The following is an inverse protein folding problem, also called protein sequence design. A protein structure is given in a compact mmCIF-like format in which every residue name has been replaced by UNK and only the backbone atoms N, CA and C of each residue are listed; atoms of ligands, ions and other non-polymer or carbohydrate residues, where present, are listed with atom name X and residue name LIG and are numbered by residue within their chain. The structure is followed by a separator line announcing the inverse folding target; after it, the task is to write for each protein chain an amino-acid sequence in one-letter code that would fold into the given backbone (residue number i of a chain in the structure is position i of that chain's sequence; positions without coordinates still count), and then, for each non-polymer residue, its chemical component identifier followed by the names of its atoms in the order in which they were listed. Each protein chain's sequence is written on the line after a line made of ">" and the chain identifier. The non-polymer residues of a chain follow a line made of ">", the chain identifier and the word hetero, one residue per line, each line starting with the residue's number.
data_IF_843785713994
#
_entry.id   IF_843785713994
#
_cell.length_a   1.000
_cell.length_b   1.000
_cell.length_c   1.000
_cell.angle_alpha   90.00
_cell.angle_beta   90.00
_cell.angle_gamma   90.00
#
_symmetry.space_group_name_H-M   'P 1'
#
loop_
_entity.id
_entity.type
_entity.pdbx_description
1 polymer ?
#
# COMPACT_ATOMS: atom_id res chain seq x y z
N UNK A 1 33.55 19.22 -19.66
CA UNK A 1 33.07 19.21 -18.14
C UNK A 1 31.49 18.60 -18.40
N UNK A 2 30.92 16.88 -17.95
CA UNK A 2 29.56 16.04 -18.33
C UNK A 2 28.96 16.83 -16.89
N UNK A 3 28.01 17.46 -16.61
CA UNK A 3 27.48 17.88 -15.64
C UNK A 3 26.87 16.76 -15.05
N UNK A 4 26.94 16.16 -14.02
CA UNK A 4 25.70 14.55 -13.16
C UNK A 4 24.53 15.19 -13.66
N UNK A 5 23.63 13.68 -13.62
CA UNK A 5 22.79 14.22 -13.60
C UNK A 5 21.90 14.57 -12.12
N UNK A 6 20.96 15.67 -11.87
CA UNK A 6 20.98 16.43 -10.73
C UNK A 6 19.37 15.31 -10.23
N UNK A 7 19.67 14.40 -9.19
CA UNK A 7 18.66 13.96 -9.08
C UNK A 7 17.82 14.54 -7.96
N UNK A 8 16.15 13.95 -7.97
CA UNK A 8 15.34 14.78 -7.13
C UNK A 8 15.54 14.26 -5.36
N UNK A 9 15.92 15.20 -4.68
CA UNK A 9 16.14 15.14 -3.20
C UNK A 9 14.76 15.43 -2.31
N UNK A 10 14.99 14.49 -0.98
CA UNK A 10 13.64 14.73 -0.21
C UNK A 10 13.79 15.74 0.13
N UNK A 11 12.47 16.77 0.43
CA UNK A 11 12.84 18.01 0.89
C UNK A 11 11.17 17.91 1.88
N UNK A 12 11.33 18.44 2.46
CA UNK A 12 9.80 19.29 3.33
C UNK A 12 9.83 21.05 3.32
N UNK A 13 8.53 21.26 3.13
CA UNK A 13 7.92 22.92 3.19
C UNK A 13 6.74 22.92 2.75
N UNK A 14 6.77 24.56 2.33
CA UNK A 14 5.53 24.90 1.43
C UNK A 14 5.92 25.34 0.10
N UNK A 15 4.64 25.12 -1.23
CA UNK A 15 5.26 25.80 -2.00
C UNK A 15 4.04 26.63 -2.27
N UNK A 16 3.86 27.59 -2.21
CA UNK A 16 3.00 28.80 -2.83
C UNK A 16 3.00 29.09 -4.10
N UNK A 17 2.13 28.44 -5.23
CA UNK A 17 2.13 29.49 -6.21
C UNK A 17 1.52 30.91 -6.51
N UNK A 18 2.32 31.16 -7.35
CA UNK A 18 2.01 32.81 -8.14
C UNK A 18 1.64 32.91 -9.15
N UNK A 19 1.42 31.85 -9.62
CA UNK A 19 0.97 32.13 -11.66
C UNK A 19 0.21 30.10 -11.30
N UNK A 20 -0.45 30.39 -13.00
CA UNK A 20 -0.85 29.17 -13.34
C UNK A 20 0.08 28.21 -13.86
N UNK A 21 0.24 27.41 -13.39
CA UNK A 21 1.05 26.24 -14.08
C UNK A 21 0.37 24.36 -13.65
N UNK A 22 1.18 23.87 -14.80
CA UNK A 22 0.41 22.11 -15.48
C UNK A 22 1.25 21.85 -14.18
N UNK A 23 0.04 20.49 -13.77
CA UNK A 23 0.93 19.83 -12.29
C UNK A 23 1.47 18.36 -13.55
N UNK A 24 2.60 18.33 -13.21
CA UNK A 24 2.78 17.16 -14.13
C UNK A 24 2.45 15.86 -13.22
N UNK A 25 2.12 14.67 -13.44
CA UNK A 25 2.58 13.71 -12.99
C UNK A 25 3.92 12.77 -12.99
N UNK A 26 4.66 13.10 -14.25
CA UNK A 26 5.71 12.72 -14.97
C UNK A 26 6.51 14.20 -15.56
N UNK A 27 7.39 15.07 -14.76
CA UNK A 27 8.36 15.87 -15.32
C UNK A 27 8.75 15.70 -16.57
N UNK A 28 9.52 14.36 -16.39
CA UNK A 28 10.58 13.96 -18.00
C UNK A 28 9.02 13.78 -19.18
N UNK A 29 8.36 13.32 -18.63
CA UNK A 29 7.74 13.18 -19.91
C UNK A 29 6.35 14.37 -19.70
N UNK A 30 5.97 15.06 -19.31
CA UNK A 30 5.34 16.39 -18.96
C UNK A 30 3.49 15.72 -19.34
N UNK A 31 3.63 14.54 -19.05
CA UNK A 31 2.68 13.59 -18.60
C UNK A 31 1.18 14.89 -17.61
N UNK A 32 0.32 14.88 -17.87
CA UNK A 32 -0.22 15.69 -17.04
C UNK A 32 -2.31 15.50 -17.15
N UNK A 33 -2.20 14.20 -16.97
CA UNK A 33 -3.73 13.37 -16.83
C UNK A 33 -4.94 14.19 -16.63
N UNK A 34 -5.91 14.75 -16.79
CA UNK A 34 -7.01 15.38 -16.34
C UNK A 34 -6.37 16.82 -16.22
N UNK A 35 -5.29 17.51 -16.99
CA UNK A 35 -4.95 18.67 -17.39
C UNK A 35 -4.96 19.81 -16.05
N UNK A 36 -4.61 18.95 -14.87
CA UNK A 36 -4.28 19.76 -13.38
C UNK A 36 -3.31 20.88 -13.54
N UNK A 37 -3.51 22.51 -13.07
CA UNK A 37 -2.79 23.34 -12.92
C UNK A 37 -2.87 23.85 -11.94
N UNK A 38 -2.27 24.60 -11.16
CA UNK A 38 -1.85 25.17 -9.59
C UNK A 38 -3.00 26.46 -9.31
N UNK A 39 -3.67 26.68 -8.74
CA UNK A 39 -4.18 28.16 -8.07
C UNK A 39 -3.17 28.96 -7.68
N UNK A 40 -3.77 30.00 -7.90
CA UNK A 40 -2.82 31.22 -7.46
C UNK A 40 -3.35 31.59 -6.08
N UNK A 41 -1.85 31.66 -5.05
CA UNK A 41 -2.14 31.77 -3.72
C UNK A 41 -2.32 30.25 -3.02
N UNK A 42 -3.00 29.38 -4.12
CA UNK A 42 -2.69 27.87 -2.98
C UNK A 42 -1.11 27.45 -2.12
N UNK A 43 -1.37 26.93 -1.40
CA UNK A 43 -0.30 26.19 -0.98
C UNK A 43 -0.14 24.81 -0.90
N UNK A 44 0.66 24.23 -1.48
CA UNK A 44 0.88 22.53 -1.59
C UNK A 44 2.35 22.43 -0.90
N UNK A 45 1.68 21.27 0.36
CA UNK A 45 2.92 20.64 0.82
C UNK A 45 3.92 19.77 -0.25
N UNK A 46 5.32 20.36 0.32
CA UNK A 46 6.30 19.48 -0.33
C UNK A 46 7.10 18.82 0.11
N UNK A 47 7.42 17.89 -0.93
CA UNK A 47 7.83 16.57 -0.93
C UNK A 47 9.19 15.73 -1.41
N UNK A 48 9.58 16.51 -2.99
CA UNK A 48 10.91 16.64 -3.13
C UNK A 48 11.60 17.75 -3.65
N UNK A 49 12.37 18.10 -4.41
CA UNK A 49 12.99 19.11 -4.99
C UNK A 49 14.17 18.60 -5.95
N UNK A 50 14.24 19.31 -7.02
CA UNK A 50 14.99 19.06 -8.00
C UNK A 50 16.12 20.40 -8.19
N UNK A 51 17.20 20.38 -8.40
CA UNK A 51 18.22 21.58 -8.86
C UNK A 51 18.63 22.49 -7.26
N UNK A 52 18.63 23.35 -6.94
CA UNK A 52 18.93 24.09 -6.18
C UNK A 52 18.06 24.21 -4.55
N UNK A 53 18.50 23.98 -3.61
CA UNK A 53 18.03 23.85 -2.13
C UNK A 53 16.74 25.24 -2.07
N UNK A 54 17.42 26.30 -2.51
CA UNK A 54 17.15 27.58 -2.30
C UNK A 54 15.75 28.61 -3.43
N UNK A 55 16.33 28.25 -4.42
CA UNK A 55 15.57 28.12 -6.01
C UNK A 55 15.13 26.57 -6.73
N UNK A 56 14.66 25.86 -6.46
CA UNK A 56 14.93 24.01 -7.35
C UNK A 56 14.22 24.85 -8.66
N UNK A 57 14.24 23.74 -9.63
CA UNK A 57 13.97 23.72 -10.97
C UNK A 57 12.44 22.96 -11.08
N UNK A 58 12.56 22.02 -10.72
CA UNK A 58 11.59 21.43 -9.94
C UNK A 58 10.89 20.89 -8.39
N UNK A 59 9.86 20.86 -8.56
CA UNK A 59 9.40 20.91 -7.03
C UNK A 59 8.45 19.52 -6.90
N UNK A 60 8.20 18.59 -6.33
CA UNK A 60 6.92 18.01 -6.14
C UNK A 60 6.44 18.17 -5.44
N UNK A 61 5.08 18.46 -5.53
CA UNK A 61 4.04 19.01 -4.32
C UNK A 61 2.48 17.86 -4.28
N UNK A 62 2.18 18.02 -3.56
CA UNK A 62 1.06 17.12 -2.95
C UNK A 62 -0.01 17.93 -3.21
N UNK A 63 -0.64 17.44 -3.93
CA UNK A 63 -2.12 18.11 -4.45
C UNK A 63 -3.49 17.01 -3.99
N UNK A 64 -4.64 17.41 -4.12
CA UNK A 64 -6.02 16.83 -4.11
C UNK A 64 -6.40 15.88 -5.14
N UNK A 65 -5.71 15.57 -6.16
CA UNK A 65 -5.42 14.78 -7.68
C UNK A 65 -6.20 13.42 -6.98
N UNK A 66 -7.13 12.63 -7.16
CA UNK A 66 -7.45 11.25 -6.96
C UNK A 66 -6.58 10.52 -7.41
N UNK A 67 -6.14 10.79 -9.27
CA UNK A 67 -5.72 9.29 -9.57
C UNK A 67 -3.68 9.44 -9.06
N UNK A 68 -3.48 10.89 -9.05
CA UNK A 68 -2.09 10.57 -8.40
C UNK A 68 -1.93 12.20 -7.63
N UNK A 69 -1.76 12.23 -6.42
CA UNK A 69 -1.67 13.16 -5.69
C UNK A 69 -0.21 14.10 -5.55
N UNK A 70 0.56 13.12 -5.82
CA UNK A 70 2.00 14.03 -5.72
C UNK A 70 2.30 14.41 -7.08
N UNK A 71 2.58 15.70 -7.48
CA UNK A 71 2.71 16.43 -8.76
C UNK A 71 3.92 16.96 -8.95
N UNK A 72 4.44 17.00 -9.96
CA UNK A 72 5.17 17.88 -10.42
C UNK A 72 5.22 19.55 -10.96
N UNK A 73 5.41 20.49 -10.39
CA UNK A 73 5.69 22.23 -10.65
C UNK A 73 6.72 22.85 -10.78
N UNK A 74 7.33 23.34 -11.63
CA UNK A 74 7.69 24.06 -12.15
C UNK A 74 8.69 25.01 -10.89
N UNK A 75 9.76 25.51 -10.54
CA UNK A 75 9.73 26.28 -9.26
C UNK A 75 10.04 27.97 -10.00
N UNK A 76 9.63 27.81 -10.74
CA UNK A 76 9.56 29.47 -11.41
C UNK A 76 7.70 29.74 -11.18
N UNK A 77 6.96 28.53 -10.95
CA UNK A 77 5.66 28.80 -10.66
C UNK A 77 5.18 29.17 -9.33
N UNK A 78 6.34 29.77 -8.31
CA UNK A 78 5.78 30.13 -6.95
C UNK A 78 6.84 30.20 -6.37
N UNK A 79 6.61 30.47 -4.88
CA UNK A 79 7.68 30.34 -4.27
C UNK A 79 7.67 29.15 -3.35
N UNK A 80 8.93 28.61 -2.69
CA UNK A 80 8.86 27.28 -2.06
C UNK A 80 10.00 28.37 -0.64
N UNK A 81 9.11 27.84 1.05
CA UNK A 81 9.47 27.71 2.13
C UNK A 81 9.72 26.74 2.63
N UNK A 82 10.98 26.66 3.38
CA UNK A 82 11.75 25.92 3.71
C UNK A 82 11.29 25.83 5.48
N UNK A 83 10.89 27.16 5.99
CA UNK A 83 10.71 27.26 7.21
C UNK A 83 8.84 27.47 7.47
N UNK A 84 8.48 26.10 7.20
CA UNK A 84 7.42 26.27 7.86
C UNK A 84 7.42 25.11 9.37
N UNK A 85 7.11 25.73 10.38
CA UNK A 85 6.92 24.60 11.81
C UNK A 85 5.74 23.95 11.64
N UNK A 86 5.99 22.77 11.82
CA UNK A 86 4.83 21.30 11.18
C UNK A 86 4.01 21.59 12.69
N UNK A 87 3.39 21.64 11.39
CA UNK A 87 1.82 21.72 12.04
C UNK A 87 0.52 23.05 11.87
N UNK A 88 -0.19 22.75 11.19
CA UNK A 88 -1.28 23.06 11.12
C UNK A 88 -2.34 22.22 10.27
N UNK A 89 -3.40 21.53 10.60
CA UNK A 89 -4.01 21.08 9.83
C UNK A 89 -5.05 21.58 9.00
N UNK A 90 -4.47 20.95 7.47
CA UNK A 90 -5.18 21.42 6.19
C UNK A 90 -6.85 21.44 6.16
N UNK A 91 -7.45 22.71 6.93
CA UNK A 91 -9.04 22.53 6.69
C UNK A 91 -9.12 23.36 5.57
N UNK A 92 -9.92 22.45 4.35
CA UNK A 92 -9.78 22.91 2.98
C UNK A 92 -10.97 24.42 3.24
N UNK A 93 -10.80 25.25 2.69
CA UNK A 93 -11.74 26.79 2.07
C UNK A 93 -12.80 26.10 1.75
N UNK A 94 -13.96 26.18 2.35
CA UNK A 94 -15.19 26.29 1.93
C UNK A 94 -15.73 27.56 0.87
N UNK A 95 -15.21 27.97 -0.52
CA UNK A 95 -16.05 28.62 -0.56
C UNK A 95 -17.55 28.41 -0.62
N UNK A 96 -18.00 29.26 -0.18
CA UNK A 96 -19.81 29.77 0.26
C UNK A 96 -20.31 30.13 -1.59
N UNK A 97 -20.80 28.56 -1.90
CA UNK A 97 -21.66 28.98 -3.21
C UNK A 97 -23.35 29.23 -2.66
N UNK A 98 -24.14 29.67 -2.93
CA UNK A 98 -25.45 30.49 -2.74
C UNK A 98 -26.29 29.11 -2.56
N UNK A 99 -26.66 28.72 -1.24
CA UNK A 99 -27.64 28.21 -0.67
C UNK A 99 -28.93 28.39 -1.47
N UNK A 100 -29.62 28.08 -2.58
CA UNK A 100 -31.03 27.68 -3.13
C UNK A 100 -31.93 26.95 -2.00
N UNK A 101 -33.14 27.35 -1.36
CA UNK A 101 -33.78 26.46 -0.06
C UNK A 101 -34.19 25.71 -0.98
N UNK A 102 -34.02 24.51 -0.95
CA UNK A 102 -34.88 23.78 -1.57
C UNK A 102 -35.72 23.32 -0.18
N UNK A 103 -37.27 23.26 -0.73
CA UNK A 103 -38.27 22.82 -0.03
C UNK A 103 -38.92 21.12 -0.12
N UNK A 104 -39.58 21.40 1.45
CA UNK A 104 -40.01 19.76 1.82
C UNK A 104 -40.25 18.72 0.80
N UNK A 105 -41.46 19.56 -0.54
CA UNK A 105 -41.87 19.10 -1.52
C UNK A 105 -40.83 18.43 -2.37
N UNK A 106 -39.18 19.00 -2.60
CA UNK A 106 -38.67 18.57 -3.46
C UNK A 106 -38.01 17.21 -3.15
N UNK A 107 -37.80 17.40 -2.11
CA UNK A 107 -37.46 16.08 -1.28
C UNK A 107 -37.93 14.46 -1.20
N UNK A 108 -39.37 14.80 -2.03
CA UNK A 108 -39.99 13.87 -1.96
C UNK A 108 -40.07 13.56 -3.28
N UNK A 109 -39.85 14.21 -4.23
CA UNK A 109 -39.81 13.85 -5.90
C UNK A 109 -39.04 13.07 -5.78
N UNK A 110 -37.47 13.71 -5.62
CA UNK A 110 -35.98 12.50 -5.79
C UNK A 110 -36.45 11.48 -4.99
N UNK A 111 -36.93 11.39 -4.02
CA UNK A 111 -36.63 10.11 -3.31
C UNK A 111 -37.99 8.97 -3.80
N UNK A 112 -38.90 9.60 -4.84
CA UNK A 112 -39.59 8.67 -5.74
C UNK A 112 -39.49 8.11 -7.11
N UNK A 113 -37.96 9.01 -7.44
CA UNK A 113 -37.48 8.61 -8.85
C UNK A 113 -35.95 7.72 -8.60
N UNK A 114 -35.14 7.59 -6.98
CA UNK A 114 -34.44 7.00 -7.21
C UNK A 114 -35.08 5.49 -6.29
N UNK A 115 -36.54 5.35 -6.48
CA UNK A 115 -36.60 3.93 -6.27
C UNK A 115 -36.91 3.14 -7.46
N UNK A 116 -36.93 4.11 -9.35
CA UNK A 116 -37.22 3.02 -10.00
C UNK A 116 -35.65 2.28 -10.67
N UNK A 117 -34.48 2.38 -10.19
CA UNK A 117 -33.96 2.01 -10.50
C UNK A 117 -32.77 0.89 -9.17
N UNK A 118 -33.84 -0.39 -9.31
CA UNK A 118 -33.53 -1.55 -8.65
C UNK A 118 -32.86 -1.93 -9.84
N UNK A 119 -31.20 -2.35 -9.42
CA UNK A 119 -30.52 -3.04 -10.23
C UNK A 119 -30.31 -4.12 -9.53
N UNK A 120 -30.36 -5.53 -9.63
CA UNK A 120 -30.01 -6.55 -9.37
C UNK A 120 -29.27 -6.40 -8.27
N UNK A 121 -29.23 -7.17 -7.09
CA UNK A 121 -28.56 -7.40 -5.92
C UNK A 121 -27.12 -7.40 -6.09
N UNK A 122 -26.36 -8.29 -6.93
CA UNK A 122 -25.21 -8.04 -7.52
C UNK A 122 -24.48 -7.15 -7.94
N UNK A 123 -25.39 -5.84 -8.66
CA UNK A 123 -24.30 -5.09 -9.35
C UNK A 123 -24.38 -3.76 -7.97
N UNK A 124 -25.45 -4.14 -7.04
CA UNK A 124 -24.89 -2.75 -5.68
C UNK A 124 -23.64 -3.37 -5.04
N UNK A 125 -23.72 -4.80 -4.54
CA UNK A 125 -22.29 -5.28 -3.89
C UNK A 125 -21.21 -5.05 -5.20
N UNK A 126 -21.01 -4.89 -5.75
CA UNK A 126 -19.94 -4.38 -6.92
C UNK A 126 -19.31 -3.16 -6.63
N UNK A 127 -19.91 -2.52 -6.65
CA UNK A 127 -20.46 -0.73 -6.33
C UNK A 127 -19.56 -0.88 -4.74
N UNK A 128 -20.00 -1.35 -3.87
CA UNK A 128 -19.82 -0.96 -2.28
C UNK A 128 -18.73 -1.46 -2.21
N UNK A 129 -17.80 -2.42 -2.90
CA UNK A 129 -16.74 -3.50 -2.66
C UNK A 129 -15.74 -2.37 -3.59
N UNK A 130 -15.79 -1.43 -3.80
CA UNK A 130 -14.70 -0.66 -5.00
C UNK A 130 -14.23 1.16 -4.39
N UNK A 131 -15.43 0.99 -3.44
CA UNK A 131 -15.22 2.41 -2.64
C UNK A 131 -14.60 2.59 -1.69
N UNK A 132 -13.52 3.72 -2.15
CA UNK A 132 -12.45 4.39 -1.22
C UNK A 132 -13.23 4.36 0.32
N UNK A 133 -11.87 4.08 1.62
CA UNK A 133 -12.01 3.90 2.73
C UNK A 133 -13.39 3.52 3.49
N UNK A 134 -13.95 2.71 2.87
CA UNK A 134 -15.02 1.50 3.02
C UNK A 134 -14.61 0.42 3.63
N UNK A 135 -13.66 0.00 4.22
CA UNK A 135 -13.00 -0.77 4.90
C UNK A 135 -13.25 -0.86 6.20
N UNK A 136 -13.11 -2.20 6.91
CA UNK A 136 -13.57 -2.61 8.58
C UNK A 136 -12.41 -3.45 8.89
N UNK A 137 -11.15 -3.89 8.46
CA UNK A 137 -10.51 -4.64 8.79
C UNK A 137 -9.57 -4.58 7.82
N UNK A 138 -7.77 -5.17 8.09
CA UNK A 138 -6.79 -5.16 7.40
C UNK A 138 -6.40 -6.65 7.49
N UNK A 139 -5.58 -7.12 6.62
CA UNK A 139 -4.52 -8.10 6.26
C UNK A 139 -3.47 -8.11 5.62
N UNK A 140 -2.64 -8.03 6.82
CA UNK A 140 -1.03 -8.19 6.35
C UNK A 140 -0.94 -9.59 5.47
N UNK A 141 -0.41 -9.93 4.26
CA UNK A 141 0.10 -11.14 3.83
C UNK A 141 1.44 -10.75 3.43
N UNK A 142 1.85 -11.95 3.72
CA UNK A 142 3.26 -12.35 3.92
C UNK A 142 3.52 -13.91 3.29
N UNK A 143 4.36 -13.50 2.37
CA UNK A 143 4.83 -15.46 1.60
C UNK A 143 6.20 -15.60 2.10
N UNK A 144 6.29 -16.72 2.24
CA UNK A 144 7.30 -17.64 2.33
C UNK A 144 7.80 -17.83 0.62
N UNK A 145 9.18 -17.33 0.81
CA UNK A 145 9.90 -16.66 -0.51
C UNK A 145 10.28 -18.31 -1.37
N UNK A 146 10.62 -19.10 -0.07
CA UNK A 146 11.52 -20.58 -0.66
C UNK A 146 10.27 -21.30 -1.41
N UNK A 147 9.26 -21.65 -0.54
CA UNK A 147 8.10 -22.07 -1.44
C UNK A 147 7.61 -21.35 -2.08
N UNK A 148 7.37 -19.92 -2.87
CA UNK A 148 7.13 -19.20 -3.90
C UNK A 148 8.07 -19.96 -5.14
N UNK A 149 9.25 -19.68 -4.66
CA UNK A 149 10.59 -19.95 -5.65
C UNK A 149 10.30 -21.67 -6.40
N UNK A 150 10.14 -22.24 -5.06
CA UNK A 150 9.43 -23.68 -5.33
C UNK A 150 8.49 -23.95 -6.39
N UNK A 151 7.41 -23.23 -6.41
CA UNK A 151 6.21 -23.32 -6.85
C UNK A 151 6.22 -22.98 -8.43
N UNK A 152 6.83 -21.63 -8.63
CA UNK A 152 6.92 -20.74 -9.65
C UNK A 152 8.42 -20.80 -10.48
N UNK A 153 9.58 -21.36 -9.64
CA UNK A 153 10.47 -21.40 -10.40
C UNK A 153 11.50 -20.19 -11.11
N UNK A 154 12.07 -20.56 -11.97
CA UNK A 154 12.94 -19.56 -12.88
C UNK A 154 11.83 -18.91 -13.74
N UNK A 155 10.82 -19.09 -13.97
CA UNK A 155 10.10 -18.00 -14.52
C UNK A 155 9.61 -16.57 -13.93
N UNK A 156 10.39 -16.41 -12.56
CA UNK A 156 10.02 -15.47 -11.77
C UNK A 156 11.63 -15.07 -11.77
N UNK A 157 11.65 -13.51 -12.39
CA UNK A 157 12.81 -13.00 -12.27
C UNK A 157 13.50 -13.05 -10.56
N UNK A 158 12.98 -12.64 -9.61
CA UNK A 158 13.20 -12.99 -8.19
C UNK A 158 13.82 -14.15 -7.66
N UNK A 159 13.41 -15.01 -8.31
CA UNK A 159 13.97 -16.47 -7.95
C UNK A 159 14.83 -17.14 -8.74
N UNK A 160 14.79 -16.35 -9.73
CA UNK A 160 16.47 -16.55 -10.30
C UNK A 160 17.19 -15.96 -9.64
N UNK A 161 17.38 -14.79 -9.34
CA UNK A 161 18.10 -13.91 -8.71
C UNK A 161 18.85 -14.35 -7.14
N UNK A 162 17.61 -14.58 -6.41
CA UNK A 162 17.83 -15.60 -4.86
C UNK A 162 18.22 -16.27 -5.36
N UNK A 163 18.05 -17.73 -6.32
CA UNK A 163 18.81 -18.64 -6.22
C UNK A 163 20.16 -18.83 -6.66
N UNK A 164 20.77 -17.20 -6.62
CA UNK A 164 22.40 -17.39 -6.80
C UNK A 164 23.30 -16.45 -5.14
N UNK A 165 21.88 -16.30 -4.50
CA UNK A 165 22.00 -15.91 -3.54
C UNK A 165 22.18 -16.76 -2.16
N UNK A 166 22.83 -17.27 -1.32
CA UNK A 166 22.74 -18.96 -0.81
C UNK A 166 22.35 -18.18 0.47
N UNK A 167 22.86 -17.13 0.93
CA UNK A 167 22.78 -15.77 2.50
C UNK A 167 21.54 -14.80 2.00
N UNK A 168 20.77 -14.48 1.05
CA UNK A 168 20.08 -13.72 1.09
C UNK A 168 18.89 -13.76 2.20
N UNK A 169 18.60 -12.38 2.67
CA UNK A 169 17.64 -12.63 3.78
C UNK A 169 16.18 -13.08 3.48
N UNK A 170 15.38 -13.09 2.15
CA UNK A 170 14.77 -13.75 1.89
C UNK A 170 14.15 -15.20 2.29
N UNK A 171 15.58 -16.03 2.24
CA UNK A 171 15.49 -17.57 2.60
C UNK A 171 15.20 -17.85 3.99
N UNK A 172 15.08 -16.79 4.76
CA UNK A 172 14.93 -16.98 6.25
C UNK A 172 13.74 -15.99 6.85
N UNK A 173 13.26 -14.84 5.73
CA UNK A 173 12.22 -13.68 6.33
C UNK A 173 11.32 -13.93 5.37
N UNK A 174 10.00 -13.83 5.61
CA UNK A 174 8.95 -13.34 5.27
C UNK A 174 9.21 -12.25 4.18
N UNK A 175 8.62 -12.56 2.89
CA UNK A 175 8.77 -11.52 1.63
C UNK A 175 6.73 -10.88 1.93
N UNK A 176 6.83 -9.48 1.67
CA UNK A 176 5.67 -8.44 1.60
C UNK A 176 4.68 -9.14 0.57
N UNK A 177 3.90 -9.53 0.56
CA UNK A 177 2.97 -9.88 -0.34
C UNK A 177 2.10 -8.69 -0.22
N UNK A 178 1.42 -8.16 0.14
CA UNK A 178 0.47 -6.82 1.31
C UNK A 178 -0.39 -6.56 1.72
N UNK A 179 -0.53 -5.54 1.77
CA UNK A 179 -1.69 -5.21 3.10
C UNK A 179 -2.64 -4.18 2.67
N UNK A 180 -3.39 -5.43 2.97
CA UNK A 180 -5.63 -5.53 2.34
C UNK A 180 -5.70 -5.01 2.77
N UNK A 181 -6.59 -3.66 2.58
CA UNK A 181 -7.54 -3.29 3.41
C UNK A 181 -8.96 -4.42 2.87
N UNK A 182 -9.82 -4.47 4.20
CA UNK A 182 -10.53 -5.47 3.58
C UNK A 182 -12.42 -5.32 4.31
N UNK A 183 -13.28 -5.55 3.44
CA UNK A 183 -14.59 -5.29 3.99
C UNK A 183 -15.44 -7.12 4.34
N UNK A 184 -16.01 -6.94 5.35
CA UNK A 184 -16.68 -8.55 5.81
C UNK A 184 -17.37 -8.95 4.84
N UNK A 185 -18.27 -7.97 4.35
CA UNK A 185 -19.55 -8.13 3.46
C UNK A 185 -19.07 -8.06 2.12
N UNK A 186 -17.64 -7.88 1.40
CA UNK A 186 -17.32 -7.91 -0.03
C UNK A 186 -16.46 -9.68 -0.15
N UNK A 187 -15.96 -10.01 1.02
CA UNK A 187 -14.52 -10.87 0.92
C UNK A 187 -13.33 -10.44 0.19
N UNK A 188 -12.84 -11.07 -1.09
CA UNK A 188 -12.03 -11.11 -1.48
C UNK A 188 -12.43 -9.89 -2.82
N UNK A 189 -12.80 -9.79 -3.00
CA UNK A 189 -13.75 -8.30 -4.22
C UNK A 189 -13.75 -7.13 -3.68
N UNK A 190 -13.21 -6.63 -2.49
CA UNK A 190 -12.97 -5.37 -2.06
C UNK A 190 -11.55 -5.02 -2.70
N UNK A 191 -11.29 -4.18 -3.41
CA UNK A 191 -10.40 -3.77 -4.13
C UNK A 191 -10.95 -2.40 -5.18
N UNK A 192 -9.80 -2.16 -6.19
CA UNK A 192 -9.78 -1.27 -7.04
C UNK A 192 -10.53 -0.02 -7.07
N UNK A 193 -10.52 0.63 -6.11
CA UNK A 193 -11.16 2.11 -5.53
C UNK A 193 -10.88 3.21 -5.99
N UNK A 194 -10.10 3.14 -7.15
CA UNK A 194 -9.40 4.26 -7.69
C UNK A 194 -9.93 4.18 -9.46
N UNK A 195 -9.49 5.06 -9.94
CA UNK A 195 -10.12 4.70 -11.63
C UNK A 195 -9.06 3.50 -12.49
N UNK A 196 -8.24 2.58 -11.98
CA UNK A 196 -8.01 1.28 -12.54
C UNK A 196 -9.03 0.34 -11.86
N UNK A 197 -9.89 -0.71 -12.80
CA UNK A 197 -11.36 -0.78 -12.06
C UNK A 197 -11.13 -2.79 -12.39
N UNK A 198 -9.62 -2.94 -12.71
CA UNK A 198 -9.26 -4.43 -13.29
C UNK A 198 -8.05 -4.62 -13.05
N UNK A 199 -7.93 -5.98 -12.87
CA UNK A 199 -5.98 -6.25 -12.91
C UNK A 199 -5.68 -6.80 -14.59
N UNK A 200 -4.92 -6.15 -14.85
CA UNK A 200 -3.85 -6.86 -16.24
C UNK A 200 -3.59 -7.91 -16.39
N UNK A 201 -3.17 -8.49 -17.50
CA UNK A 201 -2.68 -9.76 -17.53
C UNK A 201 -1.49 -9.90 -16.93
N UNK A 202 -0.48 -8.88 -17.36
CA UNK A 202 0.77 -8.77 -16.42
C UNK A 202 0.88 -7.35 -15.62
N UNK A 203 1.41 -7.63 -14.40
CA UNK A 203 1.93 -6.49 -13.08
C UNK A 203 2.20 -5.41 -13.45
N UNK A 204 3.31 -5.90 -14.93
CA UNK A 204 4.05 -4.37 -14.81
C UNK A 204 3.07 -3.23 -16.13
N UNK A 205 2.41 -3.42 -16.79
CA UNK A 205 1.03 -3.26 -17.44
C UNK A 205 -0.06 -2.16 -16.35
N UNK A 206 0.55 -2.21 -15.24
CA UNK A 206 -0.07 -1.26 -13.95
C UNK A 206 0.35 -0.22 -14.58
N UNK A 207 -0.03 1.29 -14.19
CA UNK A 207 0.34 1.91 -14.55
C UNK A 207 1.45 2.53 -13.05
N UNK A 208 3.27 3.08 -13.20
CA UNK A 208 3.81 2.72 -12.59
C UNK A 208 3.35 3.66 -10.92
N UNK A 209 3.90 2.70 -10.22
CA UNK A 209 3.34 3.86 -8.44
C UNK A 209 5.08 4.03 -8.13
N UNK A 210 4.56 6.01 -8.64
CA UNK A 210 6.02 6.62 -7.90
C UNK A 210 6.06 6.53 -6.36
N UNK A 211 6.87 5.91 -5.77
CA UNK A 211 7.70 6.22 -4.24
C UNK A 211 8.70 7.05 -3.84
N UNK A 212 9.08 7.57 -2.77
CA UNK A 212 10.25 8.33 -2.36
C UNK A 212 11.31 7.28 -2.71
N UNK A 213 12.93 7.82 -2.76
CA UNK A 213 13.99 6.72 -2.41
C UNK A 213 14.22 6.18 -1.34
N UNK A 214 13.60 6.48 -0.13
CA UNK A 214 13.50 5.73 0.79
C UNK A 214 12.19 4.86 1.27
N UNK A 215 11.15 5.02 0.68
CA UNK A 215 10.17 4.41 0.94
C UNK A 215 10.56 2.81 0.36
N UNK A 216 10.64 3.31 -1.78
CA UNK A 216 11.49 2.04 -2.68
C UNK A 216 12.77 1.07 -1.98
N UNK A 217 13.53 1.77 -1.54
CA UNK A 217 14.60 1.11 -0.90
C UNK A 217 13.99 0.12 0.43
N UNK A 218 13.23 0.68 1.26
CA UNK A 218 12.54 -0.30 2.10
C UNK A 218 11.74 -1.35 1.42
N UNK A 219 10.75 -0.70 0.64
CA UNK A 219 9.85 -1.95 0.07
C UNK A 219 10.81 -3.17 -0.91
N UNK A 220 11.46 -2.85 -1.55
CA UNK A 220 12.97 -3.96 -2.28
C UNK A 220 13.55 -4.62 -0.91
N UNK A 221 13.56 -4.07 -0.33
CA UNK A 221 13.99 -5.39 1.00
C UNK A 221 13.37 -6.28 1.45
N UNK A 222 11.97 -6.01 1.68
CA UNK A 222 10.57 -6.81 2.06
C UNK A 222 10.06 -7.05 0.81
N UNK A 223 10.31 -7.04 -0.68
CA UNK A 223 9.37 -7.46 -1.36
C UNK A 223 10.36 -7.59 -2.89
N UNK A 224 10.80 -9.05 -2.96
CA UNK A 224 11.39 -9.30 -4.12
C UNK A 224 10.87 -8.84 -5.51
N UNK A 225 10.00 -9.01 -5.65
CA UNK A 225 8.88 -8.40 -6.54
C UNK A 225 9.75 -6.94 -7.05
N UNK A 226 9.19 -6.33 -6.04
CA UNK A 226 9.47 -4.73 -5.99
C UNK A 226 11.04 -4.31 -6.72
N UNK A 227 11.98 -5.68 -6.18
CA UNK A 227 13.31 -5.03 -6.46
C UNK A 227 13.85 -5.81 -7.41
N UNK A 228 13.32 -6.69 -8.11
CA UNK A 228 14.01 -7.65 -9.46
C UNK A 228 12.57 -7.19 -11.05
N UNK A 229 12.04 -6.84 -10.50
CA UNK A 229 10.95 -5.81 -11.65
C UNK A 229 10.22 -6.34 -11.87
N UNK A 230 9.17 -7.58 -11.49
CA UNK A 230 8.20 -8.43 -11.86
C UNK A 230 6.93 -7.43 -10.96
N UNK A 231 7.12 -6.19 -10.48
CA UNK A 231 5.96 -5.35 -10.20
C UNK A 231 4.47 -5.75 -9.46
N UNK A 232 4.62 -6.27 -8.42
CA UNK A 232 3.47 -6.80 -7.53
C UNK A 232 3.08 -6.00 -6.94
N UNK A 233 4.15 -4.47 -6.19
CA UNK A 233 4.13 -3.34 -5.43
C UNK A 233 2.46 -2.63 -6.42
N UNK A 234 2.76 -2.74 -8.38
CA UNK A 234 1.88 -1.86 -9.14
C UNK A 234 0.53 -2.36 -8.45
N UNK A 235 0.50 -3.82 -8.71
CA UNK A 235 -0.66 -4.71 -8.42
C UNK A 235 -1.40 -4.31 -6.77
N UNK A 236 -0.52 -4.20 -5.95
CA UNK A 236 -0.82 -4.25 -4.37
C UNK A 236 -1.44 -3.10 -4.37
N UNK A 237 -0.53 -1.90 -4.98
CA UNK A 237 -1.33 -0.17 -4.94
C UNK A 237 -2.82 -0.50 -5.97
N UNK A 238 -2.37 -0.72 -7.00
CA UNK A 238 -4.11 -0.51 -7.46
C UNK A 238 -4.88 -1.28 -7.52
N UNK A 239 -5.06 -2.58 -6.79
CA UNK A 239 -5.78 -2.87 -6.47
C UNK A 239 -6.10 -2.99 -4.93
N UNK A 240 -5.59 -3.01 -4.11
CA UNK A 240 -5.17 -3.04 -2.33
C UNK A 240 -5.11 -1.15 -1.96
N UNK A 241 -3.79 -0.62 -1.78
CA UNK A 241 -3.71 0.64 -1.58
C UNK A 241 -4.57 1.70 -1.94
N UNK A 242 -5.13 1.76 -3.26
CA UNK A 242 -5.95 3.03 -3.37
C UNK A 242 -7.48 3.06 -2.49
N UNK A 243 -7.75 1.77 -1.54
CA UNK A 243 -8.62 1.69 -1.01
C UNK A 243 -8.53 2.51 0.25
N UNK A 244 -7.65 2.69 0.46
CA UNK A 244 -7.32 3.50 1.86
C UNK A 244 -7.00 5.11 2.48
N UNK A 245 -7.30 5.72 1.38
CA UNK A 245 -7.02 7.03 1.23
C UNK A 245 -6.14 7.29 1.40
N UNK A 246 -4.95 7.15 1.11
CA UNK A 246 -3.58 7.66 1.74
C UNK A 246 -2.37 7.44 0.24
N UNK A 247 -1.62 7.99 0.32
CA UNK A 247 -0.55 8.01 -0.75
C UNK A 247 0.54 6.66 -1.00
N UNK A 248 0.91 6.20 -1.81
CA UNK A 248 1.61 5.10 -2.01
C UNK A 248 2.48 5.22 -1.00
N UNK A 249 3.34 6.52 -0.81
CA UNK A 249 4.55 6.45 0.37
C UNK A 249 4.13 5.65 1.77
N UNK A 250 2.99 6.37 2.24
CA UNK A 250 2.14 6.20 3.42
C UNK A 250 1.79 4.72 3.73
N UNK A 251 1.09 4.31 2.14
CA UNK A 251 0.92 2.51 2.52
C UNK A 251 1.79 1.75 2.39
N UNK A 252 2.86 2.14 1.63
CA UNK A 252 3.94 1.13 1.74
C UNK A 252 5.10 0.97 2.77
N UNK A 253 4.79 2.34 3.66
CA UNK A 253 5.85 2.47 4.22
C UNK A 253 5.12 1.79 5.63
N UNK A 254 4.01 1.98 5.65
CA UNK A 254 3.36 0.93 6.93
C UNK A 254 3.37 -0.23 6.73
N UNK A 255 3.41 -0.90 5.42
CA UNK A 255 3.29 -2.50 5.04
C UNK A 255 4.77 -2.90 5.38
N UNK A 256 5.57 -2.30 4.69
CA UNK A 256 7.14 -2.49 5.01
C UNK A 256 7.19 -2.83 6.64
N UNK A 257 7.08 -1.67 7.36
CA UNK A 257 7.21 -1.89 8.63
C UNK A 257 6.99 -2.75 9.39
N UNK A 258 5.35 -2.91 9.53
CA UNK A 258 4.38 -4.02 9.80
C UNK A 258 5.13 -5.55 9.45
N UNK A 259 5.71 -5.66 8.12
CA UNK A 259 6.45 -6.77 7.47
C UNK A 259 7.96 -6.99 8.13
N UNK A 260 8.91 -6.15 8.54
CA UNK A 260 9.79 -6.13 9.22
C UNK A 260 10.03 -5.95 10.96
N UNK A 261 8.70 -6.08 11.41
CA UNK A 261 8.55 -6.10 12.59
C UNK A 261 8.16 -7.76 13.12
N UNK A 262 7.13 -7.91 12.21
CA UNK A 262 6.98 -9.99 12.09
C UNK A 262 8.40 -10.39 11.73
N UNK A 263 9.24 -9.78 11.24
CA UNK A 263 10.62 -10.75 10.47
C UNK A 263 11.42 -10.18 11.67
N UNK A 264 11.63 -9.39 12.91
CA UNK A 264 12.49 -9.56 13.93
C UNK A 264 11.60 -9.76 15.01
N UNK A 265 10.44 -10.48 15.00
CA UNK A 265 9.76 -11.32 16.05
C UNK A 265 10.65 -12.67 16.82
N UNK A 266 10.75 -13.06 17.69
CA UNK A 266 11.15 -14.15 18.69
C UNK A 266 10.40 -15.58 17.66
N UNK A 267 9.56 -15.27 17.20
CA UNK A 267 8.33 -16.23 16.23
C UNK A 267 9.82 -16.71 14.90
N UNK A 268 10.04 -15.48 14.27
CA UNK A 268 10.67 -15.37 12.99
C UNK A 268 11.92 -15.78 13.16
N UNK A 269 12.55 -15.11 14.32
CA UNK A 269 14.12 -15.36 14.48
C UNK A 269 14.43 -16.43 15.39
N UNK A 270 13.38 -17.23 15.80
CA UNK A 270 14.15 -18.36 16.36
C UNK A 270 13.44 -19.59 15.67
N UNK A 271 12.08 -19.64 15.75
CA UNK A 271 10.92 -20.77 15.76
C UNK A 271 11.22 -21.02 14.32
N UNK A 272 10.79 -20.33 13.55
CA UNK A 272 10.75 -20.01 12.10
C UNK A 272 11.97 -20.76 11.53
N UNK A 273 13.47 -20.03 12.19
CA UNK A 273 14.57 -20.47 10.87
C UNK A 273 15.23 -21.59 11.58
N UNK A 274 14.64 -22.20 13.26
CA UNK A 274 15.16 -23.50 13.40
C UNK A 274 14.21 -24.41 12.83
N UNK A 275 13.75 -24.58 12.24
CA UNK A 275 12.16 -25.15 11.34
C UNK A 275 12.48 -25.03 9.59
N UNK A 276 13.36 -24.26 9.18
CA UNK A 276 13.47 -24.26 7.89
C UNK A 276 13.82 -25.79 7.35
N UNK A 277 13.33 -26.34 6.35
CA UNK A 277 13.64 -27.71 5.74
C UNK A 277 12.93 -28.82 6.65
N UNK A 278 12.15 -27.86 7.85
CA UNK A 278 11.95 -29.15 8.83
C UNK A 278 9.71 -29.01 8.66
N UNK A 279 8.94 -30.09 9.45
CA UNK A 279 7.67 -30.79 9.63
C UNK A 279 7.43 -29.88 10.91
N UNK A 280 6.61 -29.27 10.80
CA UNK A 280 6.00 -28.82 12.25
C UNK A 280 4.54 -28.84 12.06
N UNK A 281 3.81 -29.08 13.69
CA UNK A 281 2.60 -29.07 13.86
C UNK A 281 2.37 -27.93 14.03
N UNK A 282 0.93 -27.55 13.81
CA UNK A 282 0.16 -26.60 14.13
C UNK A 282 -0.17 -25.84 15.16
N UNK A 283 0.27 -26.96 16.19
CA UNK A 283 -0.18 -26.67 17.57
C UNK A 283 1.15 -25.79 18.16
N UNK A 284 2.30 -26.67 17.63
CA UNK A 284 4.03 -25.90 17.82
C UNK A 284 3.60 -24.31 16.91
N UNK A 285 3.06 -24.24 15.68
CA UNK A 285 3.27 -23.10 15.33
C UNK A 285 2.28 -22.02 16.29
N UNK A 286 1.16 -22.44 16.34
CA UNK A 286 0.25 -21.60 17.07
C UNK A 286 0.69 -20.93 18.88
N UNK A 287 1.61 -21.78 19.34
CA UNK A 287 2.32 -21.87 20.65
C UNK A 287 3.52 -21.03 20.63
N UNK A 288 3.95 -21.38 19.50
CA UNK A 288 5.37 -20.41 18.90
C UNK A 288 4.86 -18.63 18.68
N UNK A 289 4.05 -18.46 17.99
CA UNK A 289 2.83 -17.55 17.97
C UNK A 289 2.65 -16.37 18.82
N UNK A 290 2.00 -17.24 19.82
CA UNK A 290 1.10 -16.43 21.07
C UNK A 290 2.35 -16.27 22.35
N UNK A 291 3.45 -16.99 22.13
CA UNK A 291 4.78 -16.90 23.08
C UNK A 291 4.76 -15.32 22.42
N UNK A 292 5.76 -14.84 21.27
CA UNK A 292 6.14 -13.23 20.32
C UNK A 292 4.93 -12.75 20.40
N UNK A 293 3.67 -12.86 19.99
CA UNK A 293 2.81 -11.65 19.90
C UNK A 293 1.49 -11.66 21.14
N UNK A 294 1.70 -12.87 21.71
CA UNK A 294 0.51 -12.55 23.16
C UNK A 294 -0.28 -13.68 22.98
N UNK A 295 -1.22 -13.51 24.31
CA UNK A 295 -2.18 -15.34 24.09
C UNK A 295 -3.18 -15.16 22.99
N UNK A 296 -3.02 -16.15 22.48
CA UNK A 296 -4.56 -16.40 21.54
C UNK A 296 -4.49 -15.09 20.39
N UNK A 297 -3.18 -14.90 20.00
CA UNK A 297 -2.84 -14.09 18.76
C UNK A 297 -3.02 -15.35 17.43
N UNK A 298 -2.41 -16.38 17.85
CA UNK A 298 -2.40 -17.35 16.73
C UNK A 298 -4.21 -17.62 16.08
N UNK A 299 -4.97 -17.02 16.94
CA UNK A 299 -6.18 -17.21 16.43
C UNK A 299 -7.19 -15.72 14.96
N UNK A 300 -5.86 -15.34 15.25
CA UNK A 300 -6.39 -13.83 14.48
C UNK A 300 -5.62 -14.15 13.06
N UNK A 301 -4.11 -15.31 12.35
CA UNK A 301 -3.78 -15.57 12.03
C UNK A 301 -4.28 -16.79 10.91
N UNK A 302 -3.95 -16.79 9.62
CA UNK A 302 -4.49 -17.73 8.76
C UNK A 302 -3.16 -18.42 7.90
N UNK A 303 -3.10 -19.79 8.37
CA UNK A 303 -2.05 -20.35 7.10
C UNK A 303 -2.05 -20.74 5.93
N UNK A 304 -1.60 -20.24 5.03
CA UNK A 304 -2.06 -20.81 3.32
C UNK A 304 -0.62 -21.74 3.04
N UNK A 305 -0.54 -23.28 2.67
CA UNK A 305 -0.19 -23.67 2.23
C UNK A 305 -0.49 -24.91 0.47
N UNK A 306 0.43 -24.69 0.15
CA UNK A 306 0.46 -25.55 -1.42
C UNK A 306 1.39 -26.55 -1.57
N UNK A 307 1.13 -27.62 -1.84
CA UNK A 307 1.53 -29.75 -1.90
C UNK A 307 2.31 -29.48 -0.57
N UNK A 308 1.25 -28.89 0.82
CA UNK A 308 1.85 -29.17 1.84
C UNK A 308 3.09 -28.50 2.72
N UNK A 309 3.85 -27.67 1.68
CA UNK A 309 4.51 -26.70 2.13
C UNK A 309 3.90 -25.47 2.64
N UNK A 310 4.41 -24.88 3.66
CA UNK A 310 3.92 -23.13 4.13
C UNK A 310 4.20 -22.27 2.63
N UNK A 311 3.20 -21.81 2.12
CA UNK A 311 3.33 -20.34 1.46
C UNK A 311 3.20 -19.17 1.65
N UNK A 312 1.83 -18.82 2.56
CA UNK A 312 1.69 -17.84 2.75
C UNK A 312 0.97 -18.13 4.26
N UNK A 313 1.82 -16.62 5.12
CA UNK A 313 0.93 -16.45 6.39
C UNK A 313 -0.18 -14.94 5.82
N UNK A 314 -1.42 -15.03 6.47
CA UNK A 314 -2.40 -13.66 6.37
C UNK A 314 -2.63 -13.60 8.10
N UNK A 315 -2.58 -12.20 8.73
CA UNK A 315 -2.00 -11.71 9.33
C UNK A 315 -3.40 -10.56 9.69
N UNK A 316 -4.94 -10.89 10.30
CA UNK A 316 -5.94 -10.03 10.57
C UNK A 316 -5.26 -9.15 11.43
N UNK A 317 -6.09 -7.94 10.79
CA UNK A 317 -5.58 -6.75 11.34
C UNK A 317 -6.64 -5.94 12.02
N UNK A 318 -7.09 -4.61 12.51
CA UNK A 318 -7.84 -4.19 12.41
C UNK A 318 -7.91 -2.92 12.02
N UNK A 319 -9.54 -2.34 11.85
CA UNK A 319 -9.20 -1.19 10.63
C UNK A 319 -8.21 0.03 10.68
N UNK A 320 -8.16 0.67 12.12
CA UNK A 320 -7.02 1.61 12.58
C UNK A 320 -6.16 1.18 12.54
N UNK A 321 -5.57 1.35 11.82
CA UNK A 321 -3.55 1.29 11.94
C UNK A 321 -2.72 2.32 11.81
N UNK A 322 -1.82 2.68 13.16
CA UNK A 322 -1.10 3.86 12.91
C UNK A 322 0.72 3.15 13.05
N UNK A 323 1.36 4.03 12.47
CA UNK A 323 2.67 3.67 11.91
C UNK A 323 3.62 3.39 13.59
N UNK A 324 2.89 4.30 14.44
CA UNK A 324 3.35 3.70 15.89
C UNK A 324 2.73 2.59 16.27
N UNK A 325 1.92 1.45 16.08
CA UNK A 325 1.40 0.23 16.82
C UNK A 325 1.96 -0.69 16.55
N UNK A 326 2.45 -1.70 17.80
CA UNK A 326 3.11 -2.67 17.32
C UNK A 326 2.32 -4.03 16.64
N UNK A 327 2.36 -4.98 16.14
CA UNK A 327 1.98 -6.14 16.02
C UNK A 327 1.24 -6.72 17.26
N UNK A 328 1.27 -6.80 18.11
CA UNK A 328 0.78 -7.27 19.35
C UNK A 328 -0.10 -6.51 19.51
N UNK A 329 -0.04 -4.72 19.82
CA UNK A 329 -1.02 -4.30 20.05
C UNK A 329 -2.76 -4.28 19.24
N UNK A 330 -1.74 -4.68 17.55
CA UNK A 330 -2.94 -4.81 16.57
C UNK A 330 -3.56 -6.14 16.82
N UNK A 331 -2.88 -6.95 16.76
CA UNK A 331 -3.60 -8.48 17.05
C UNK A 331 -4.58 -8.50 18.16
N UNK A 332 -4.31 -7.46 19.30
CA UNK A 332 -5.42 -7.88 20.53
C UNK A 332 -6.70 -7.45 19.88
N UNK A 333 -6.61 -6.09 18.83
CA UNK A 333 -7.73 -5.83 18.51
C UNK A 333 -8.59 -6.29 17.34
N UNK A 334 -7.49 -7.28 16.48
CA UNK A 334 -8.01 -7.68 15.11
C UNK A 334 -9.33 -8.99 15.34
N UNK A 335 -9.79 -8.73 14.03
CA UNK A 335 -10.85 -9.87 14.32
C UNK A 335 -10.29 -11.09 13.87
N UNK A 336 -11.24 -12.27 14.19
CA UNK A 336 -10.47 -13.34 14.31
C UNK A 336 -10.29 -14.32 12.86
N UNK A 337 -9.50 -14.88 12.22
CA UNK A 337 -8.42 -15.33 11.38
C UNK A 337 -9.74 -16.73 10.91
N UNK A 338 -10.09 -16.76 9.64
CA UNK A 338 -10.42 -18.28 8.74
C UNK A 338 -9.56 -19.13 9.37
N UNK A 339 -10.02 -20.41 9.29
CA UNK A 339 -9.30 -21.78 9.25
C UNK A 339 -8.31 -21.77 8.27
N UNK A 340 -7.20 -22.14 8.68
CA UNK A 340 -5.70 -22.57 7.76
C UNK A 340 -6.34 -23.95 6.86
N UNK A 341 -5.74 -23.80 5.64
CA UNK A 341 -5.93 -24.75 4.44
C UNK A 341 -4.85 -26.20 4.83
N UNK A 342 -3.69 -25.57 5.69
CA UNK A 342 -2.60 -26.25 5.89
C UNK A 342 -2.66 -27.93 6.25
N UNK A 343 -1.97 -28.73 6.15
CA UNK A 343 -2.11 -30.65 6.53
C UNK A 343 -1.49 -30.21 7.81
N UNK A 344 -1.39 -30.98 8.73
CA UNK A 344 -0.83 -31.16 9.83
C UNK A 344 -0.07 -32.35 10.17
N UNK A 345 0.89 -32.46 10.31
CA UNK A 345 2.09 -31.53 10.10
C UNK A 345 2.14 -30.83 8.82
N UNK A 346 2.97 -29.46 9.01
CA UNK A 346 3.11 -28.76 7.61
C UNK A 346 4.57 -28.63 7.67
N UNK A 347 5.68 -28.16 5.92
CA UNK A 347 6.74 -28.09 6.42
C UNK A 347 7.03 -26.77 5.88
N UNK A 348 7.88 -26.05 6.61
CA UNK A 348 8.66 -25.48 6.26
C UNK A 348 9.50 -25.15 5.23
N UNK A 349 9.19 -24.74 4.21
CA UNK A 349 10.48 -25.16 2.71
C UNK A 349 11.61 -24.35 2.84
N UNK A 350 12.79 -25.00 2.48
CA UNK A 350 14.42 -24.17 2.51
C UNK A 350 14.47 -23.90 0.85
N UNK A 351 15.54 -22.63 1.10
CA UNK A 351 15.89 -22.91 -0.39
C UNK A 351 16.73 -24.39 -1.10
N UNK A 352 16.31 -23.72 -2.09
CA UNK A 352 16.52 -24.69 -3.01
C UNK A 352 18.03 -24.24 -4.07
#
# INVERSE_FOLDING_TARGET
>A
MSAAPAYAAPATGEFVANKRCELFQSKNKQTNPDDWQSNIGERYPVTEILGNSVNPDWIRVRTNAISSPLRWIKGDCGQYNTNVAAAETYQPNSTKEHAQTTTASDIKAINRESLKERGTPEKRQGHVCQIEDNYDSHVLALSWQSTFCELYGSRKAECRALSQTSDAPQWQHFSLHGLWPNRQQCGTRYGFCSSVKQQPSDFCDYPEVLLNASVQKNLEEVMPSARYGTCLERHEWWKHGTCRNQDPNDYFLLATQLTQEVNASTWVQQFIHERIGKKVTQQELNQSFDTSFGKGAHTKITLDCAKGLLSEIRINLPQEIKLSDSIPSLLAKAPKAKKTNCPDPLSIDKPN
#
